data_IF_316263224958
#
_entry.id   IF_316263224958
#
_cell.length_a   1.000
_cell.length_b   1.000
_cell.length_c   1.000
_cell.angle_alpha   90.00
_cell.angle_beta   90.00
_cell.angle_gamma   90.00
#
_symmetry.space_group_name_H-M   'P 1'
#
loop_
_entity.id
_entity.type
_entity.pdbx_description
1 polymer ?
#
# COMPACT_ATOMS: atom_id res chain seq x y z
N UNK A 1 9.78 -16.96 -20.58
CA UNK A 1 10.68 -15.43 -20.85
C UNK A 1 10.13 -15.14 -18.83
N UNK A 2 11.57 -15.03 -18.29
CA UNK A 2 12.00 -14.55 -17.19
C UNK A 2 12.68 -13.31 -17.30
N UNK A 3 11.97 -12.00 -16.75
CA UNK A 3 12.45 -10.98 -17.40
C UNK A 3 11.90 -10.37 -15.53
N UNK A 4 12.85 -9.11 -14.99
CA UNK A 4 13.41 -8.25 -14.02
C UNK A 4 11.78 -8.43 -13.77
N UNK A 5 10.74 -7.56 -14.17
CA UNK A 5 9.26 -7.60 -13.61
C UNK A 5 8.55 -8.56 -13.99
N UNK A 6 8.71 -9.60 -14.65
CA UNK A 6 8.59 -10.99 -13.96
C UNK A 6 8.79 -11.59 -12.59
N UNK A 7 9.98 -11.47 -12.24
CA UNK A 7 10.50 -11.69 -10.97
C UNK A 7 10.06 -11.01 -10.15
N UNK A 8 9.88 -9.71 -9.96
CA UNK A 8 9.21 -8.66 -9.02
C UNK A 8 8.11 -9.10 -8.68
N UNK A 9 6.97 -9.47 -9.58
CA UNK A 9 5.76 -10.38 -9.81
C UNK A 9 6.02 -11.07 -8.53
N UNK A 10 6.50 -11.59 -9.14
CA UNK A 10 6.79 -13.45 -8.50
C UNK A 10 6.95 -12.98 -7.00
N UNK A 11 8.34 -12.64 -6.73
CA UNK A 11 8.52 -12.23 -5.47
C UNK A 11 7.26 -11.55 -4.38
N UNK A 12 6.79 -10.73 -5.07
CA UNK A 12 5.42 -9.97 -4.16
C UNK A 12 4.15 -10.78 -4.50
N UNK A 13 4.38 -11.88 -4.75
CA UNK A 13 3.20 -13.36 -5.05
C UNK A 13 3.61 -13.98 -3.81
N UNK A 14 4.75 -13.96 -3.75
CA UNK A 14 5.08 -14.91 -2.01
C UNK A 14 5.12 -14.25 -1.18
N UNK A 15 5.01 -13.22 -0.88
CA UNK A 15 4.85 -12.33 -0.28
C UNK A 15 6.35 -11.83 0.22
N UNK A 16 7.28 -11.77 -0.34
CA UNK A 16 9.09 -11.43 -0.44
C UNK A 16 8.95 -9.67 -0.66
N UNK A 17 8.38 -8.99 0.02
CA UNK A 17 8.11 -7.68 -0.23
C UNK A 17 9.28 -6.63 -0.38
N UNK A 18 10.35 -7.13 1.21
CA UNK A 18 11.16 -6.43 1.37
C UNK A 18 12.56 -6.59 0.19
N UNK A 19 12.57 -7.90 -0.43
CA UNK A 19 13.59 -8.57 -1.42
C UNK A 19 13.30 -7.40 -2.60
N UNK A 20 11.64 -7.85 -2.72
CA UNK A 20 11.08 -6.86 -4.29
C UNK A 20 11.47 -5.99 -4.24
N UNK A 21 11.44 -4.90 -2.72
CA UNK A 21 11.68 -3.52 -2.98
C UNK A 21 13.38 -3.16 -3.38
N UNK A 22 13.93 -4.30 -2.44
CA UNK A 22 15.35 -3.57 -3.09
C UNK A 22 15.82 -3.78 -4.07
N UNK A 23 15.59 -4.74 -5.02
CA UNK A 23 15.83 -5.47 -6.10
C UNK A 23 15.11 -4.48 -7.15
N UNK A 24 14.05 -3.83 -7.56
CA UNK A 24 13.65 -2.62 -7.72
C UNK A 24 14.02 -1.58 -7.75
N UNK A 25 14.39 -1.47 -6.65
CA UNK A 25 15.08 0.13 -6.09
C UNK A 25 16.47 -0.27 -7.13
N UNK A 26 17.14 -1.32 -6.60
CA UNK A 26 18.43 -1.65 -7.25
C UNK A 26 18.60 -1.35 -8.85
N UNK A 27 17.67 -1.97 -9.28
CA UNK A 27 17.01 -2.03 -11.40
C UNK A 27 16.30 -0.86 -11.74
N UNK A 28 16.23 0.19 -10.59
CA UNK A 28 15.29 1.79 -10.90
C UNK A 28 13.89 1.75 -11.13
N UNK A 29 13.25 0.02 -11.12
CA UNK A 29 12.23 0.34 -12.04
C UNK A 29 11.14 0.98 -10.25
N UNK A 30 9.42 1.48 -11.33
CA UNK A 30 9.11 1.48 -10.14
C UNK A 30 8.62 0.76 -8.98
N UNK A 31 8.40 0.84 -7.59
CA UNK A 31 8.27 0.52 -6.49
C UNK A 31 7.25 0.35 -5.83
N UNK A 32 5.97 0.76 -6.42
CA UNK A 32 4.67 1.82 -6.30
C UNK A 32 3.92 -0.03 -6.27
N UNK A 33 3.86 -1.03 -7.26
CA UNK A 33 3.18 -2.08 -7.07
C UNK A 33 3.83 -2.87 -5.25
N UNK A 34 5.35 -2.79 -5.47
CA UNK A 34 5.79 -3.64 -4.00
C UNK A 34 5.53 -2.89 -3.08
N UNK A 35 4.91 -1.92 -2.97
CA UNK A 35 4.40 -1.34 -1.60
C UNK A 35 3.11 -1.86 -1.58
N UNK A 36 2.22 -1.37 -2.44
CA UNK A 36 1.28 -1.45 -2.53
C UNK A 36 0.41 -2.59 -2.18
N UNK A 37 1.07 -3.84 -2.65
CA UNK A 37 0.72 -5.14 -2.48
C UNK A 37 1.09 -5.53 -0.90
N UNK A 38 2.05 -4.97 -0.48
CA UNK A 38 2.60 -4.92 0.77
C UNK A 38 1.61 -4.48 1.81
N UNK A 39 1.08 -2.86 1.73
CA UNK A 39 0.08 -2.26 2.16
C UNK A 39 -0.95 -2.84 2.63
N UNK A 40 -1.64 -3.77 1.35
CA UNK A 40 -2.71 -4.58 1.26
C UNK A 40 -2.91 -6.08 2.16
N UNK A 41 -1.55 -6.55 1.79
CA UNK A 41 -1.13 -7.67 3.16
C UNK A 41 -1.07 -7.27 4.39
N UNK A 42 -0.75 -6.06 4.65
CA UNK A 42 -0.77 -5.63 6.45
C UNK A 42 -2.13 -5.48 6.58
N UNK A 43 -2.44 -4.51 6.07
CA UNK A 43 -3.83 -4.64 6.80
C UNK A 43 -4.98 -5.62 6.55
N UNK A 44 -4.44 -6.78 5.46
CA UNK A 44 -5.51 -7.73 5.89
C UNK A 44 -4.78 -8.81 7.01
N UNK A 45 -3.49 -8.70 7.33
CA UNK A 45 -3.18 -9.88 8.41
C UNK A 45 -2.77 -9.11 9.77
N UNK A 46 -3.35 -7.85 9.91
CA UNK A 46 -3.12 -6.93 11.53
C UNK A 46 -4.69 -6.68 11.59
N UNK A 47 -5.28 -7.86 12.05
CA UNK A 47 -6.72 -7.76 12.21
C UNK A 47 -7.05 -7.51 13.37
N UNK A 48 -5.66 -7.65 15.12
CA UNK A 48 -5.94 -7.20 15.93
C UNK A 48 -5.32 -5.92 16.53
N UNK A 49 -4.51 -5.51 15.40
CA UNK A 49 -4.05 -4.11 15.54
C UNK A 49 -4.75 -3.03 15.85
N UNK A 50 -4.76 -1.87 16.58
CA UNK A 50 -5.26 -1.08 16.26
C UNK A 50 -5.83 -0.32 15.57
N UNK A 51 -6.02 0.36 14.51
CA UNK A 51 -6.45 1.24 13.23
C UNK A 51 -5.14 2.25 13.27
N UNK A 52 -4.73 3.20 14.40
CA UNK A 52 -3.90 3.83 14.49
C UNK A 52 -2.57 3.85 14.62
N UNK A 53 -1.74 2.57 15.22
CA UNK A 53 -0.62 1.88 14.95
C UNK A 53 -0.26 1.61 13.78
N UNK A 54 -1.53 0.65 12.87
CA UNK A 54 -1.49 0.39 11.80
C UNK A 54 -1.48 1.56 10.70
N UNK A 55 -1.86 3.12 10.74
CA UNK A 55 -1.65 4.00 10.08
C UNK A 55 -0.48 4.47 9.86
N UNK A 56 0.08 4.71 11.36
CA UNK A 56 1.42 5.37 11.37
C UNK A 56 2.39 4.37 10.65
N UNK A 57 2.33 2.79 11.01
CA UNK A 57 3.50 1.99 9.66
C UNK A 57 2.57 1.79 8.53
N UNK A 58 1.39 2.47 8.05
CA UNK A 58 1.42 2.39 6.72
C UNK A 58 1.62 4.04 5.72
N UNK A 59 1.72 4.76 6.57
CA UNK A 59 2.20 6.03 6.54
C UNK A 59 3.64 6.45 5.96
N UNK A 60 4.36 5.70 6.84
CA UNK A 60 6.04 5.51 6.72
C UNK A 60 6.64 4.91 5.65
N UNK A 61 5.59 3.90 5.34
CA UNK A 61 6.14 3.14 3.92
C UNK A 61 5.73 4.02 3.04
N UNK A 62 4.15 4.45 3.04
CA UNK A 62 3.62 4.70 1.49
C UNK A 62 4.28 5.83 1.26
N UNK A 63 4.67 6.85 2.64
CA UNK A 63 6.08 7.79 2.00
C UNK A 63 6.86 7.85 1.35
N UNK A 64 7.43 6.74 1.36
CA UNK A 64 8.76 6.15 0.87
C UNK A 64 8.49 6.33 -0.83
N UNK A 65 7.45 6.10 -1.58
CA UNK A 65 7.30 6.20 -2.82
C UNK A 65 6.24 7.40 -3.40
N UNK A 66 7.16 8.18 -4.18
CA UNK A 66 6.71 9.08 -4.79
C UNK A 66 5.70 9.09 -5.61
N UNK A 67 4.83 10.05 -5.28
CA UNK A 67 3.63 10.19 -6.34
C UNK A 67 2.67 8.86 -5.94
N UNK A 68 2.71 7.84 -5.24
CA UNK A 68 1.68 7.29 -4.79
C UNK A 68 0.59 7.47 -4.58
N UNK A 69 -0.55 6.65 -4.88
CA UNK A 69 -1.82 6.83 -4.86
C UNK A 69 -2.29 5.80 -3.49
N UNK A 70 -2.60 6.75 -2.29
CA UNK A 70 -3.13 6.04 -1.37
C UNK A 70 -4.87 5.52 -1.40
N UNK A 71 -5.72 6.21 -1.94
CA UNK A 71 -6.94 6.00 -2.26
C UNK A 71 -6.77 4.30 -2.75
N UNK A 72 -5.94 3.77 -3.55
CA UNK A 72 -5.96 2.07 -3.55
C UNK A 72 -5.98 1.29 -1.81
N UNK A 73 -5.27 1.77 -1.75
CA UNK A 73 -4.82 1.04 -0.01
C UNK A 73 -6.03 1.30 0.66
N UNK A 74 -6.54 2.80 1.02
CA UNK A 74 -7.71 3.07 1.33
C UNK A 74 -9.12 2.32 0.85
N UNK A 75 -8.97 1.44 -0.17
CA UNK A 75 -10.65 1.07 -0.88
C UNK A 75 -10.63 -0.08 -0.18
N UNK A 76 -8.71 -0.74 -0.15
CA UNK A 76 -8.81 -1.88 0.37
C UNK A 76 -8.75 -2.05 1.88
N UNK A 77 -8.86 -0.87 2.68
CA UNK A 77 -9.01 -0.94 4.18
C UNK A 77 -10.30 -1.18 3.99
N UNK A 78 -11.00 -0.38 3.34
CA UNK A 78 -12.82 -0.03 3.19
C UNK A 78 -13.15 -1.85 3.19
N UNK A 79 -13.03 -2.56 2.16
CA UNK A 79 -13.49 -3.89 1.87
C UNK A 79 -12.79 -5.04 2.71
N UNK A 80 -11.67 -4.42 3.58
CA UNK A 80 -11.63 -5.63 4.52
C UNK A 80 -11.92 -5.09 5.90
N UNK A 81 -12.68 -4.00 5.91
CA UNK A 81 -14.13 -3.84 7.13
C UNK A 81 -13.57 -2.79 8.09
N UNK A 82 -12.29 -2.65 8.05
CA UNK A 82 -11.26 -1.63 8.38
C UNK A 82 -11.73 0.06 7.76
N UNK A 83 -13.47 0.43 8.02
CA UNK A 83 -13.52 2.23 7.89
C UNK A 83 -12.70 3.08 8.09
N UNK A 84 -12.29 3.09 9.28
CA UNK A 84 -12.31 4.24 10.27
C UNK A 84 -10.49 4.10 9.63
N UNK A 85 -10.09 3.03 9.57
CA UNK A 85 -8.58 3.11 9.07
C UNK A 85 -8.33 3.80 7.63
N UNK A 86 -9.44 2.88 6.41
CA UNK A 86 -9.59 3.73 5.27
C UNK A 86 -9.60 5.22 5.14
N UNK A 87 -10.75 5.65 5.81
CA UNK A 87 -11.09 7.30 6.29
C UNK A 87 -9.65 8.28 6.33
N UNK A 88 -8.94 7.51 7.79
CA UNK A 88 -8.07 8.30 7.90
C UNK A 88 -6.17 8.13 6.88
N UNK A 89 -6.36 6.83 6.12
CA UNK A 89 -5.26 7.02 4.83
C UNK A 89 -6.07 7.90 3.72
N UNK A 90 -7.20 7.87 3.59
CA UNK A 90 -7.67 9.01 2.24
C UNK A 90 -7.83 10.60 3.01
N UNK A 91 -7.53 10.97 4.49
CA UNK A 91 -7.19 12.29 4.53
C UNK A 91 -5.53 12.37 4.55
N UNK A 92 -4.94 11.78 4.51
CA UNK A 92 -3.40 11.82 4.28
C UNK A 92 -3.04 11.77 2.77
N UNK A 93 -4.13 11.54 1.93
CA UNK A 93 -3.63 11.70 0.49
C UNK A 93 -3.17 12.57 -0.08
N UNK A 94 -1.59 12.62 -0.56
CA UNK A 94 -1.24 13.95 -1.12
C UNK A 94 -1.75 14.55 -2.46
N UNK A 95 -2.63 14.39 -2.92
CA UNK A 95 -3.66 14.49 -4.10
C UNK A 95 -5.07 14.89 -3.30
N UNK A 96 -5.40 16.50 -3.46
CA UNK A 96 -6.64 17.14 -3.00
C UNK A 96 -7.53 16.62 -3.49
N UNK A 97 -8.01 16.01 -4.80
CA UNK A 97 -8.40 15.92 -5.92
C UNK A 97 -9.11 14.49 -5.14
N UNK A 98 -8.64 13.44 -4.74
CA UNK A 98 -8.66 12.05 -4.16
C UNK A 98 -8.83 11.99 -3.02
N UNK A 99 -8.65 13.27 -1.91
CA UNK A 99 -9.31 13.42 -0.53
C UNK A 99 -10.35 13.26 0.05
N UNK A 100 -11.42 13.09 -1.49
CA UNK A 100 -12.67 12.76 -1.36
C UNK A 100 -13.13 12.04 -0.44
N UNK A 101 -14.36 11.91 0.64
CA UNK A 101 -14.15 10.86 1.46
C UNK A 101 -14.81 9.57 0.62
N UNK A 102 -14.45 8.56 0.79
CA UNK A 102 -15.78 7.47 -0.16
C UNK A 102 -16.67 6.73 0.49
N UNK A 103 -17.62 7.86 1.43
CA UNK A 103 -18.46 8.03 1.90
C UNK A 103 -20.30 8.27 0.94
N UNK A 104 -19.97 8.33 -0.61
CA UNK A 104 -20.65 8.22 -1.47
C UNK A 104 -20.44 6.81 -2.43
N UNK A 105 -21.23 5.26 -1.50
CA UNK A 105 -21.71 4.46 -2.23
C UNK A 105 -22.75 3.85 -1.29
#
# INVERSE_FOLDING_TARGET
ELTAPVLISRLINAHHHLLALRLSEYLGLNQELVIMHWACTKITSSLAMPDFDLLAILLDKLKLCKGMDYARVAEHADKSGRRKLAAAIVEHEPYSSKQVPLLLS
#
